data_IF_116162523373
#
_entry.id   IF_116162523373
#
_cell.length_a   1.000
_cell.length_b   1.000
_cell.length_c   1.000
_cell.angle_alpha   90.00
_cell.angle_beta   90.00
_cell.angle_gamma   90.00
#
_symmetry.space_group_name_H-M   'P 1'
#
loop_
_entity.id
_entity.type
_entity.pdbx_description
1 polymer ?
#
# COMPACT_ATOMS: atom_id res chain seq x y z
N UNK A 1 -13.57 -42.36 13.19
CA UNK A 1 -13.73 -40.76 12.98
C UNK A 1 -13.59 -40.33 11.56
N UNK A 2 -15.17 -40.00 11.03
CA UNK A 2 -15.18 -39.50 9.60
C UNK A 2 -14.23 -38.75 8.94
N UNK A 3 -14.57 -39.15 7.62
CA UNK A 3 -13.70 -37.94 6.77
C UNK A 3 -14.63 -37.12 6.18
N UNK A 4 -14.80 -35.79 6.53
CA UNK A 4 -15.98 -35.45 6.10
C UNK A 4 -15.74 -35.03 4.57
N UNK A 5 -16.46 -35.32 3.84
CA UNK A 5 -16.06 -35.04 2.32
C UNK A 5 -15.83 -33.14 2.40
N UNK A 6 -15.23 -33.26 0.98
CA UNK A 6 -14.98 -31.27 0.79
C UNK A 6 -16.43 -30.58 0.27
N UNK A 7 -17.44 -31.11 0.77
CA UNK A 7 -18.63 -30.16 0.63
C UNK A 7 -19.01 -29.87 2.61
N UNK A 8 -18.44 -30.12 3.32
CA UNK A 8 -19.41 -30.07 4.49
C UNK A 8 -18.22 -29.25 5.20
N UNK A 9 -17.29 -28.50 4.83
CA UNK A 9 -16.38 -27.74 5.80
C UNK A 9 -16.97 -26.23 5.76
N UNK A 10 -16.51 -25.84 7.07
CA UNK A 10 -17.39 -24.62 7.29
C UNK A 10 -16.84 -23.53 6.77
N UNK A 11 -17.64 -22.40 6.65
CA UNK A 11 -16.87 -21.55 5.79
C UNK A 11 -15.76 -20.67 6.63
N UNK A 12 -15.31 -20.50 7.74
CA UNK A 12 -14.26 -20.51 8.69
C UNK A 12 -12.87 -21.32 7.92
N UNK A 13 -12.99 -23.11 8.24
CA UNK A 13 -12.10 -23.83 7.79
C UNK A 13 -11.75 -24.05 6.22
N UNK A 14 -12.26 -22.91 5.16
CA UNK A 14 -12.47 -22.96 3.89
C UNK A 14 -11.40 -21.88 3.63
N UNK A 15 -11.89 -20.75 4.45
CA UNK A 15 -11.13 -19.69 4.20
C UNK A 15 -9.71 -19.94 5.01
N UNK A 16 -9.45 -20.70 6.10
CA UNK A 16 -7.82 -20.67 6.50
C UNK A 16 -7.76 -21.80 5.53
N UNK A 17 -7.69 -22.34 4.83
CA UNK A 17 -7.25 -23.60 3.77
C UNK A 17 -6.76 -22.23 2.99
N UNK A 18 -7.62 -21.87 1.93
CA UNK A 18 -7.75 -20.90 0.81
C UNK A 18 -6.50 -20.00 1.24
N UNK A 19 -6.75 -19.32 2.66
CA UNK A 19 -5.18 -18.98 2.86
C UNK A 19 -3.88 -19.42 3.14
N UNK A 20 -3.67 -20.37 3.28
CA UNK A 20 -2.60 -21.06 3.76
C UNK A 20 -2.04 -21.81 2.06
N UNK A 21 -3.19 -22.29 1.25
CA UNK A 21 -2.78 -22.51 -0.32
C UNK A 21 -2.52 -21.54 -0.80
N UNK A 22 -3.13 -20.24 -0.85
CA UNK A 22 -2.69 -18.55 -1.66
C UNK A 22 -1.66 -18.48 -1.70
N UNK A 23 -0.84 -18.47 -0.15
CA UNK A 23 0.48 -17.58 0.24
C UNK A 23 1.45 -18.16 -0.82
N UNK A 24 1.79 -19.15 -1.08
CA UNK A 24 3.00 -19.60 -1.48
C UNK A 24 2.84 -19.58 -3.34
N UNK A 25 1.51 -19.14 -3.24
CA UNK A 25 1.34 -18.67 -5.11
C UNK A 25 1.55 -17.48 -5.01
N UNK A 26 1.13 -16.58 -4.31
CA UNK A 26 1.00 -15.29 -4.31
C UNK A 26 2.44 -14.52 -3.70
N UNK A 27 3.24 -15.21 -3.10
CA UNK A 27 4.70 -15.14 -3.03
C UNK A 27 5.37 -15.50 -3.86
N UNK A 28 5.41 -16.63 -5.49
CA UNK A 28 6.26 -16.35 -6.64
C UNK A 28 5.50 -15.59 -7.16
N UNK A 29 4.15 -15.32 -7.58
CA UNK A 29 3.70 -14.43 -8.73
C UNK A 29 3.92 -12.95 -8.47
N UNK A 30 4.41 -12.40 -6.94
CA UNK A 30 4.37 -10.58 -6.37
C UNK A 30 5.91 -10.68 -5.84
N UNK A 31 6.70 -11.90 -5.33
CA UNK A 31 8.01 -11.26 -4.87
C UNK A 31 9.09 -11.33 -5.69
N UNK A 32 8.79 -10.82 -7.04
CA UNK A 32 9.82 -11.11 -8.13
C UNK A 32 10.94 -10.03 -8.04
N UNK A 33 11.73 -10.31 -9.35
CA UNK A 33 12.42 -8.94 -10.03
C UNK A 33 11.63 -7.35 -9.82
N UNK A 34 10.49 -7.45 -10.22
CA UNK A 34 9.50 -6.28 -10.06
C UNK A 34 9.63 -5.61 -8.60
N UNK A 35 9.31 -6.59 -8.10
CA UNK A 35 9.34 -6.18 -6.42
C UNK A 35 10.25 -5.35 -6.09
N UNK A 36 11.73 -5.71 -6.13
CA UNK A 36 12.79 -5.67 -5.96
C UNK A 36 12.73 -4.02 -6.66
N UNK A 37 12.44 -3.93 -8.37
CA UNK A 37 12.54 -2.75 -8.52
C UNK A 37 11.46 -1.49 -8.07
N UNK A 38 10.59 -2.10 -7.47
CA UNK A 38 9.48 -0.70 -6.55
C UNK A 38 9.90 -0.32 -5.26
N UNK A 39 10.87 -1.71 -4.89
CA UNK A 39 11.42 -1.66 -3.49
C UNK A 39 12.51 0.22 -3.73
N UNK A 40 13.18 -0.32 -4.30
CA UNK A 40 14.36 0.37 -5.07
C UNK A 40 14.07 1.61 -5.27
N UNK A 41 12.55 2.03 -5.86
CA UNK A 41 12.06 3.25 -6.42
C UNK A 41 11.64 3.93 -5.15
N UNK A 42 10.86 3.13 -4.06
CA UNK A 42 10.49 4.19 -2.64
C UNK A 42 11.60 4.51 -2.08
N UNK A 43 12.38 3.39 -2.06
CA UNK A 43 13.93 4.09 -1.25
C UNK A 43 14.51 5.14 -1.56
N UNK A 44 15.03 5.34 -3.12
CA UNK A 44 15.48 6.34 -3.72
C UNK A 44 14.65 7.37 -3.41
N UNK A 45 13.38 7.16 -3.93
CA UNK A 45 12.26 8.70 -3.61
C UNK A 45 11.99 8.88 -2.20
N UNK A 46 11.76 8.10 -1.19
CA UNK A 46 12.00 8.60 0.36
C UNK A 46 13.59 9.86 0.75
N UNK A 47 14.28 8.90 0.12
CA UNK A 47 15.90 9.13 0.23
C UNK A 47 15.94 10.81 -0.80
N UNK A 48 15.32 10.68 -1.58
CA UNK A 48 15.80 12.21 -2.26
C UNK A 48 15.86 14.16 -1.52
N UNK A 49 16.76 13.79 -0.99
CA UNK A 49 16.69 15.33 0.08
C UNK A 49 17.93 15.60 -0.72
N UNK A 50 17.96 17.23 -0.67
CA UNK A 50 18.73 17.93 -1.18
C UNK A 50 19.75 18.70 -0.01
N UNK A 51 19.89 17.91 1.46
CA UNK A 51 20.43 18.57 2.61
C UNK A 51 20.08 17.51 3.39
N UNK A 52 21.98 17.05 3.53
CA UNK A 52 22.62 16.31 4.92
C UNK A 52 21.30 16.09 6.27
N UNK A 53 20.52 15.11 6.13
CA UNK A 53 19.87 15.02 7.62
C UNK A 53 18.45 14.29 7.37
N UNK A 54 18.79 12.79 7.42
CA UNK A 54 17.60 11.91 7.50
C UNK A 54 16.75 12.05 6.69
N UNK A 55 15.78 10.52 7.00
CA UNK A 55 14.46 10.53 5.98
C UNK A 55 13.70 12.09 6.35
N UNK A 56 13.12 12.67 4.92
CA UNK A 56 12.21 13.90 5.25
C UNK A 56 10.66 13.46 4.70
N UNK A 57 10.84 12.18 3.87
CA UNK A 57 9.89 12.08 2.58
C UNK A 57 8.28 11.36 3.98
N UNK A 58 7.45 11.37 3.65
CA UNK A 58 5.95 10.72 3.69
C UNK A 58 5.43 9.84 2.79
N UNK A 59 5.26 9.67 3.56
CA UNK A 59 3.77 8.54 2.73
C UNK A 59 2.72 8.22 2.86
N UNK A 60 1.81 8.85 2.34
CA UNK A 60 0.67 8.66 1.78
C UNK A 60 -0.04 7.79 1.64
N UNK A 61 -1.00 7.06 1.87
CA UNK A 61 -2.24 6.04 1.37
C UNK A 61 -3.45 6.87 1.22
N UNK A 62 -4.22 6.70 0.07
CA UNK A 62 -5.55 7.09 -0.38
C UNK A 62 -6.12 5.57 -0.73
N UNK A 63 -7.12 5.60 0.28
CA UNK A 63 -8.51 4.38 0.12
C UNK A 63 -9.40 4.47 0.25
N UNK A 64 -10.78 3.34 0.51
CA UNK A 64 -11.61 3.61 1.01
C UNK A 64 -12.41 2.22 1.72
N UNK A 65 -13.19 2.20 2.36
CA UNK A 65 -13.81 1.07 2.67
C UNK A 65 -12.96 -0.08 3.65
N UNK A 66 -12.83 -1.69 3.43
CA UNK A 66 -11.91 -2.13 4.22
C UNK A 66 -10.24 -2.05 4.15
N UNK A 67 -10.07 -1.58 2.49
CA UNK A 67 -8.73 -1.35 2.15
C UNK A 67 -8.07 -0.34 3.06
N UNK A 68 -9.09 0.82 3.40
CA UNK A 68 -8.49 1.97 4.68
C UNK A 68 -7.88 1.40 6.04
N UNK A 69 -8.41 -0.06 6.71
CA UNK A 69 -8.25 -0.66 7.67
C UNK A 69 -7.05 -1.20 7.13
N UNK A 70 -6.46 -1.44 6.18
CA UNK A 70 -5.12 -2.01 5.68
C UNK A 70 -3.76 -1.25 5.70
N UNK A 71 -4.46 -0.10 4.66
CA UNK A 71 -3.56 0.97 4.37
C UNK A 71 -3.25 2.10 6.68
N UNK A 72 -4.51 2.09 7.11
CA UNK A 72 -4.24 2.84 8.83
C UNK A 72 -3.28 1.44 8.87
N UNK A 73 -3.31 0.06 9.40
CA UNK A 73 -2.16 -0.23 10.00
C UNK A 73 -0.60 -0.14 9.45
N UNK A 74 -1.04 -0.26 7.91
CA UNK A 74 0.26 0.07 6.88
C UNK A 74 0.84 1.67 7.77
N UNK A 75 0.30 2.53 7.32
CA UNK A 75 1.08 3.82 8.37
C UNK A 75 1.14 3.65 9.49
N UNK A 76 0.35 3.31 10.97
CA UNK A 76 0.74 3.29 11.92
C UNK A 76 1.72 2.09 11.85
N UNK A 77 2.31 1.38 11.68
CA UNK A 77 3.26 0.41 11.13
C UNK A 77 4.45 1.50 10.78
N UNK A 78 4.41 2.00 9.91
CA UNK A 78 5.21 3.27 9.36
C UNK A 78 5.96 3.99 10.21
N UNK A 79 4.81 4.65 10.76
CA UNK A 79 5.06 5.81 11.74
C UNK A 79 6.10 5.39 13.37
N UNK A 80 5.59 3.68 13.28
CA UNK A 80 6.27 3.34 14.80
C UNK A 80 7.93 3.15 14.34
N UNK A 81 7.96 2.85 13.36
CA UNK A 81 9.52 2.53 12.86
C UNK A 81 10.37 3.75 12.35
N UNK A 82 10.06 5.28 13.11
CA UNK A 82 10.25 6.70 12.39
C UNK A 82 10.40 6.56 10.84
N UNK A 83 9.59 6.49 10.19
CA UNK A 83 8.82 6.61 8.50
C UNK A 83 7.54 7.23 8.78
N UNK A 84 7.64 8.58 8.54
CA UNK A 84 6.31 9.72 8.48
C UNK A 84 5.40 9.35 7.46
N UNK A 85 3.98 8.66 7.93
CA UNK A 85 2.92 7.75 7.17
C UNK A 85 2.10 8.87 7.65
N UNK A 86 0.41 8.48 6.68
CA UNK A 86 -0.61 8.77 7.00
C UNK A 86 -1.94 8.53 6.00
N UNK A 87 -3.04 7.51 6.22
CA UNK A 87 -3.74 7.08 5.59
C UNK A 87 -5.18 8.13 5.77
N UNK A 88 -5.49 8.30 4.40
CA UNK A 88 -6.58 9.44 4.39
C UNK A 88 -7.26 8.52 3.51
N UNK A 89 -8.53 8.78 4.04
CA UNK A 89 -10.18 8.15 3.41
C UNK A 89 -10.09 9.11 2.46
N UNK A 90 -10.46 8.16 0.96
CA UNK A 90 -10.98 8.76 -0.23
C UNK A 90 -11.31 9.69 -0.51
N UNK A 91 -12.89 9.66 0.34
CA UNK A 91 -13.92 10.74 0.32
C UNK A 91 -13.79 11.68 1.11
N UNK A 92 -12.94 11.89 2.03
CA UNK A 92 -12.61 12.77 2.86
C UNK A 92 -11.62 13.61 2.49
N UNK A 93 -10.47 13.06 1.26
CA UNK A 93 -9.97 13.80 0.37
C UNK A 93 -10.83 14.94 -0.55
N UNK A 94 -11.66 14.32 -0.85
CA UNK A 94 -12.66 15.13 -1.76
C UNK A 94 -13.16 16.23 -1.18
N UNK A 95 -13.23 16.18 0.44
CA UNK A 95 -14.45 16.94 1.12
C UNK A 95 -12.53 18.15 1.94
N UNK A 96 -11.43 17.76 1.80
CA UNK A 96 -10.41 19.21 1.60
C UNK A 96 -8.97 18.20 2.12
N UNK A 97 -9.09 17.22 2.50
CA UNK A 97 -7.88 16.71 3.33
C UNK A 97 -6.56 16.35 2.24
N UNK A 98 -7.18 16.32 1.49
CA UNK A 98 -6.06 16.62 0.49
C UNK A 98 -5.09 17.57 0.33
N UNK A 99 -6.24 18.74 1.48
CA UNK A 99 -5.12 19.44 1.39
C UNK A 99 -3.24 18.97 2.34
N UNK A 100 -3.78 18.02 2.88
CA UNK A 100 -2.51 17.78 3.61
C UNK A 100 -1.21 17.36 2.95
N UNK A 101 -1.17 17.05 1.79
CA UNK A 101 -0.39 16.42 0.95
C UNK A 101 0.58 17.45 0.32
N UNK A 102 1.58 17.91 0.43
CA UNK A 102 2.32 18.88 -0.31
C UNK A 102 2.75 18.61 -1.80
N UNK A 103 2.63 18.62 -2.76
CA UNK A 103 2.91 18.25 -3.92
C UNK A 103 3.96 18.43 -4.54
N UNK A 104 4.60 19.68 -3.71
CA UNK A 104 5.97 20.27 -4.12
C UNK A 104 7.26 19.66 -3.26
N UNK A 105 7.08 18.20 -3.08
CA UNK A 105 8.21 17.81 -2.01
C UNK A 105 8.18 16.72 -3.06
N UNK A 106 10.00 16.31 -3.03
CA UNK A 106 10.42 15.10 -4.18
C UNK A 106 10.31 13.87 -3.29
N UNK A 107 10.49 14.21 -1.97
CA UNK A 107 10.71 12.80 -1.13
C UNK A 107 9.46 12.48 -0.51
N UNK A 108 8.27 12.85 -0.79
CA UNK A 108 6.69 12.57 -0.89
C UNK A 108 6.13 11.57 -1.58
N UNK A 109 5.15 10.51 -1.52
CA UNK A 109 4.74 9.11 -1.97
C UNK A 109 3.46 9.42 -1.52
N UNK A 110 2.42 9.30 -2.30
CA UNK A 110 0.98 9.14 -2.63
C UNK A 110 0.88 8.06 -3.05
N UNK A 111 0.20 6.79 -2.44
CA UNK A 111 -0.24 5.67 -2.52
C UNK A 111 -1.78 5.62 -2.84
N UNK A 112 -1.80 5.80 -4.25
CA UNK A 112 -3.48 5.00 -4.08
C UNK A 112 -3.92 3.91 -4.21
N UNK A 113 -4.83 2.78 -3.26
CA UNK A 113 -4.66 1.73 -2.87
C UNK A 113 -6.04 1.37 -3.16
N UNK A 114 -6.38 0.35 -4.44
CA UNK A 114 -7.59 -0.25 -4.43
C UNK A 114 -7.41 -2.20 -5.84
N UNK A 115 -7.45 -2.69 -4.52
CA UNK A 115 -7.48 -3.81 -5.23
C UNK A 115 -8.16 -4.19 -6.44
N UNK A 116 -9.39 -3.44 -6.76
CA UNK A 116 -9.97 -3.67 -8.24
C UNK A 116 -9.69 -2.74 -9.33
N UNK A 117 -8.63 -1.82 -8.55
CA UNK A 117 -8.38 -0.85 -9.91
C UNK A 117 -9.60 0.32 -10.10
N UNK A 118 -10.66 0.28 -9.88
CA UNK A 118 -12.06 0.64 -10.10
C UNK A 118 -12.68 1.35 -9.40
N UNK A 119 -11.91 1.55 -8.08
CA UNK A 119 -13.04 2.52 -6.88
C UNK A 119 -12.75 3.55 -7.44
N UNK A 120 -14.31 4.76 -7.50
CA UNK A 120 -14.64 5.61 -8.01
C UNK A 120 -14.01 6.83 -6.78
N UNK A 121 -14.40 6.59 -5.81
CA UNK A 121 -13.73 7.36 -4.28
C UNK A 121 -12.17 8.09 -4.83
N UNK A 122 -11.39 6.73 -4.97
CA UNK A 122 -10.02 6.81 -4.94
C UNK A 122 -9.47 7.16 -6.75
N UNK A 123 -10.12 6.64 -7.56
CA UNK A 123 -9.87 7.68 -8.92
C UNK A 123 -10.31 9.18 -8.63
N UNK A 124 -11.43 9.42 -7.89
CA UNK A 124 -11.69 10.86 -8.23
C UNK A 124 -11.08 11.67 -7.53
N UNK A 125 -9.96 11.07 -6.51
CA UNK A 125 -9.20 11.81 -5.39
C UNK A 125 -7.63 11.93 -6.17
N UNK A 126 -7.02 10.87 -7.11
CA UNK A 126 -6.01 10.90 -7.97
C UNK A 126 -6.32 12.36 -8.68
N UNK A 127 -7.21 12.10 -9.51
CA UNK A 127 -7.91 13.55 -10.50
C UNK A 127 -7.35 14.65 -9.87
N UNK A 128 -8.18 14.64 -8.50
CA UNK A 128 -7.89 16.15 -7.78
C UNK A 128 -6.22 16.41 -7.04
N UNK A 129 -5.79 15.18 -7.50
CA UNK A 129 -3.94 15.29 -6.74
C UNK A 129 -3.71 16.28 -7.93
N UNK A 130 -3.65 14.81 -9.13
CA UNK A 130 -3.29 15.69 -10.52
C UNK A 130 -3.96 17.16 -11.28
N UNK A 131 -5.17 17.69 -10.35
CA UNK A 131 -5.31 19.02 -10.75
C UNK A 131 -4.72 20.12 -9.56
N UNK A 132 -4.41 19.60 -8.94
CA UNK A 132 -3.52 20.13 -7.68
C UNK A 132 -2.07 20.40 -8.36
N UNK A 133 -1.32 19.39 -9.12
CA UNK A 133 -0.08 19.37 -9.82
C UNK A 133 -0.13 20.20 -10.38
N UNK A 134 -1.29 19.93 -11.59
CA UNK A 134 -1.15 21.24 -13.07
C UNK A 134 -1.37 22.86 -12.74
N UNK A 135 -2.27 22.91 -11.21
CA UNK A 135 -2.42 23.98 -10.69
C UNK A 135 -1.14 24.94 -10.02
N UNK A 136 -0.32 23.85 -9.62
CA UNK A 136 0.86 24.42 -8.88
C UNK A 136 1.97 25.05 -9.60
N UNK A 137 2.49 26.68 -9.21
CA UNK A 137 2.96 27.66 -10.18
C UNK A 137 4.27 27.32 -9.94
N UNK A 138 5.04 26.36 -8.97
CA UNK A 138 6.38 25.91 -9.53
C UNK A 138 6.42 24.87 -10.99
N UNK A 139 7.42 25.40 -11.80
CA UNK A 139 7.03 24.20 -12.89
C UNK A 139 7.04 23.20 -12.78
N UNK A 140 7.75 22.22 -11.98
CA UNK A 140 7.99 20.87 -11.75
C UNK A 140 7.32 20.52 -10.09
N UNK A 141 6.22 20.17 -10.13
CA UNK A 141 5.51 19.52 -8.53
C UNK A 141 6.11 18.25 -9.19
N UNK A 142 7.07 17.82 -7.76
CA UNK A 142 7.41 16.60 -8.22
C UNK A 142 7.43 15.04 -6.88
N UNK A 143 6.34 15.44 -6.17
CA UNK A 143 5.63 14.31 -5.66
C UNK A 143 5.54 12.90 -6.47
N UNK A 144 5.75 11.63 -5.73
CA UNK A 144 5.91 10.48 -6.82
C UNK A 144 4.01 10.04 -6.32
N UNK A 145 3.51 9.40 -7.38
CA UNK A 145 2.17 9.15 -7.58
C UNK A 145 2.29 7.82 -7.38
N UNK A 146 2.17 6.92 -6.22
CA UNK A 146 2.63 5.45 -6.83
C UNK A 146 0.68 4.63 -6.79
N UNK A 147 0.69 3.50 -7.14
CA UNK A 147 -0.41 2.62 -7.68
C UNK A 147 -0.30 1.38 -6.79
N UNK A 148 -1.56 1.05 -6.20
CA UNK A 148 -1.31 -0.59 -5.62
C UNK A 148 -2.88 -0.71 -5.91
N UNK A 149 -2.55 -1.71 -7.27
CA UNK A 149 -3.88 -3.01 -7.65
C UNK A 149 -3.60 -3.79 -7.61
N UNK A 150 -5.22 -5.26 -8.05
CA UNK A 150 -4.71 -6.23 -8.29
C UNK A 150 -5.29 -6.96 -9.67
N UNK A 151 -5.03 -5.98 -10.70
CA UNK A 151 -4.86 -5.92 -12.04
C UNK A 151 -4.21 -4.43 -13.07
N UNK A 152 -3.67 -5.19 -14.28
CA UNK A 152 -3.13 -4.23 -14.76
C UNK A 152 -4.70 -3.47 -15.74
N UNK A 153 -5.61 -4.21 -15.98
CA UNK A 153 -6.89 -4.12 -17.00
C UNK A 153 -7.83 -2.98 -15.60
N UNK A 154 -7.49 -2.18 -15.23
CA UNK A 154 -8.64 -1.30 -14.37
C UNK A 154 -8.13 0.31 -14.75
N UNK A 155 -9.35 1.05 -14.22
CA UNK A 155 -9.39 2.44 -14.56
C UNK A 155 -8.11 3.39 -13.91
N UNK A 156 -7.84 2.90 -12.73
CA UNK A 156 -6.44 3.41 -12.08
C UNK A 156 -5.17 3.18 -12.35
N UNK A 157 -5.02 2.20 -13.81
CA UNK A 157 -3.88 2.37 -14.39
C UNK A 157 -4.08 2.87 -15.57
N UNK A 158 -5.24 2.76 -16.24
CA UNK A 158 -5.39 3.42 -17.53
C UNK A 158 -5.30 4.98 -17.45
N UNK A 159 -5.93 5.65 -16.20
CA UNK A 159 -6.12 7.08 -15.95
C UNK A 159 -4.31 7.82 -15.61
N UNK A 160 -3.23 6.83 -15.14
CA UNK A 160 -2.33 6.98 -14.63
C UNK A 160 -1.28 7.01 -15.83
N UNK A 161 -1.41 5.97 -17.00
CA UNK A 161 -0.99 6.01 -18.28
C UNK A 161 -1.16 7.36 -19.45
N UNK A 162 -2.30 7.97 -18.96
CA UNK A 162 -3.04 8.74 -19.54
C UNK A 162 -2.02 10.43 -19.46
N UNK A 163 -1.55 10.16 -17.70
CA UNK A 163 -1.00 11.57 -17.46
C UNK A 163 0.09 11.72 -18.20
N UNK A 164 0.15 13.34 -18.50
CA UNK A 164 1.69 14.04 -18.58
C UNK A 164 2.32 14.02 -17.38
N UNK A 165 2.39 13.12 -16.83
CA UNK A 165 3.63 12.76 -15.41
C UNK A 165 4.37 11.91 -15.31
N UNK A 166 5.50 12.19 -15.35
CA UNK A 166 6.61 11.40 -15.22
C UNK A 166 6.91 10.12 -13.89
N UNK A 167 6.50 11.31 -12.83
CA UNK A 167 6.79 10.66 -11.56
C UNK A 167 5.72 9.41 -10.95
N UNK A 168 5.82 8.22 -11.84
CA UNK A 168 4.28 7.49 -11.09
C UNK A 168 4.80 5.88 -11.22
N UNK A 169 3.84 5.19 -10.59
CA UNK A 169 4.97 4.16 -9.86
C UNK A 169 3.71 2.99 -9.85
N UNK A 170 3.64 2.28 -10.75
CA UNK A 170 2.75 1.08 -10.70
C UNK A 170 2.60 -0.36 -10.43
N UNK A 171 2.36 -0.25 -8.93
CA UNK A 171 2.58 -1.69 -8.36
C UNK A 171 1.17 -2.34 -8.58
N UNK A 172 1.25 -3.24 -9.38
CA UNK A 172 0.30 -4.12 -9.57
C UNK A 172 0.16 -5.99 -9.33
N UNK A 173 -0.37 -6.50 -8.24
CA UNK A 173 -0.44 -7.53 -7.33
C UNK A 173 -1.32 -8.57 -8.34
N UNK A 174 -0.56 -9.96 -8.63
CA UNK A 174 -0.74 -10.69 -9.21
C UNK A 174 -1.74 -12.11 -8.41
N UNK A 175 -3.17 -11.94 -8.16
CA UNK A 175 -4.19 -12.69 -7.89
C UNK A 175 -4.14 -14.14 -9.24
N UNK A 176 -3.70 -14.15 -9.99
CA UNK A 176 -3.50 -15.64 -11.09
C UNK A 176 -3.51 -16.77 -10.24
N UNK A 177 -4.28 -17.12 -10.71
CA UNK A 177 -4.28 -19.11 -9.58
C UNK A 177 -4.67 -19.21 -8.45
N UNK A 178 -5.11 -17.88 -7.97
CA UNK A 178 -5.79 -17.61 -6.37
C UNK A 178 -7.39 -17.54 -6.88
N UNK A 179 -7.90 -18.34 -5.82
CA UNK A 179 -8.95 -18.36 -5.54
C UNK A 179 -9.99 -16.92 -5.13
N UNK A 180 -11.05 -16.82 -5.59
CA UNK A 180 -11.62 -15.30 -5.60
C UNK A 180 -12.35 -15.29 -4.35
N UNK A 181 -12.73 -14.89 -3.56
CA UNK A 181 -13.52 -14.22 -2.60
C UNK A 181 -14.88 -14.82 -3.05
N UNK A 182 -15.43 -14.27 -3.76
CA UNK A 182 -17.09 -14.56 -4.29
C UNK A 182 -16.88 -16.14 -4.16
N UNK A 183 -16.09 -17.15 -4.90
CA UNK A 183 -15.97 -18.35 -4.80
C UNK A 183 -15.64 -19.23 -3.55
N UNK A 184 -14.91 -18.65 -2.45
CA UNK A 184 -14.87 -18.74 -0.93
C UNK A 184 -16.24 -18.95 -0.44
N UNK A 185 -17.24 -17.96 -0.61
CA UNK A 185 -18.11 -17.53 0.15
C UNK A 185 -19.61 -17.58 -0.36
N UNK A 186 -19.52 -18.93 -1.14
CA UNK A 186 -21.00 -19.10 -2.18
C UNK A 186 -21.40 -17.96 -3.20
N UNK A 187 -20.76 -17.14 -3.35
CA UNK A 187 -21.34 -16.12 -3.99
C UNK A 187 -21.26 -14.32 -3.12
N UNK A 188 -21.06 -14.60 -1.89
CA UNK A 188 -20.50 -13.23 -1.49
C UNK A 188 -19.12 -12.55 -1.74
N UNK A 189 -19.33 -11.54 -1.89
CA UNK A 189 -18.09 -10.39 -2.53
C UNK A 189 -17.24 -10.10 -1.33
N UNK A 190 -17.23 -10.43 -0.47
CA UNK A 190 -16.80 -9.33 1.15
C UNK A 190 -15.27 -10.57 0.91
N UNK A 191 -14.36 -9.11 0.76
CA UNK A 191 -12.90 -9.20 0.67
C UNK A 191 -12.37 -9.56 1.77
N UNK A 192 -11.63 -10.59 1.84
CA UNK A 192 -11.09 -11.01 3.24
C UNK A 192 -9.44 -11.76 2.55
N UNK A 193 -9.80 -12.69 1.64
CA UNK A 193 -8.54 -13.38 1.06
C UNK A 193 -7.71 -12.35 0.56
N UNK A 194 -8.45 -11.70 -0.60
CA UNK A 194 -7.50 -10.39 -1.51
C UNK A 194 -6.92 -9.33 -0.46
N UNK A 195 -8.11 -9.09 0.75
CA UNK A 195 -7.46 -8.30 1.23
C UNK A 195 -6.23 -8.08 2.61
N UNK A 196 -6.12 -9.73 2.80
CA UNK A 196 -5.18 -9.79 3.54
C UNK A 196 -3.69 -10.59 2.65
N UNK A 197 -4.06 -10.51 1.54
CA UNK A 197 -2.75 -11.27 0.80
C UNK A 197 -2.09 -9.37 0.20
N UNK A 198 -3.48 -8.46 0.00
CA UNK A 198 -3.05 -6.85 0.12
C UNK A 198 -1.97 -6.38 1.41
N UNK A 199 -2.37 -6.77 2.35
CA UNK A 199 -1.99 -6.96 3.98
C UNK A 199 -0.53 -7.07 4.12
N UNK A 200 -0.39 -8.82 3.48
CA UNK A 200 0.58 -9.23 3.95
C UNK A 200 2.10 -8.27 2.70
N UNK A 201 1.71 -8.36 1.48
CA UNK A 201 2.27 -7.88 0.25
C UNK A 201 2.93 -6.30 0.85
N UNK A 202 2.07 -5.52 1.37
CA UNK A 202 2.11 -4.22 1.74
C UNK A 202 3.11 -4.17 3.19
N UNK A 203 2.89 -5.35 4.49
CA UNK A 203 4.08 -5.47 5.29
C UNK A 203 5.51 -5.71 4.81
N UNK A 204 5.54 -6.75 3.63
CA UNK A 204 6.38 -7.35 3.34
C UNK A 204 6.98 -5.99 2.59
N UNK A 205 6.78 -5.19 1.75
CA UNK A 205 7.30 -3.95 1.06
C UNK A 205 7.58 -2.79 1.79
N UNK A 206 6.88 -2.50 2.89
CA UNK A 206 7.38 -1.61 4.07
C UNK A 206 8.17 -1.92 5.04
N UNK A 207 8.38 -2.96 4.82
CA UNK A 207 9.40 -3.34 5.86
C UNK A 207 10.70 -3.81 5.29
N UNK A 208 10.51 -4.02 4.40
CA UNK A 208 12.04 -4.01 3.50
C UNK A 208 12.74 -2.13 3.09
N UNK A 209 11.33 -1.53 2.81
CA UNK A 209 11.45 -0.23 2.82
C UNK A 209 12.30 0.21 4.12
N UNK A 210 11.84 0.08 5.42
CA UNK A 210 12.17 0.42 6.47
C UNK A 210 13.59 -0.03 7.12
N UNK A 211 13.89 -1.36 6.57
CA UNK A 211 15.24 -1.97 6.64
C UNK A 211 16.20 -1.46 5.93
N UNK A 212 16.14 -0.91 4.70
CA UNK A 212 17.04 -0.39 3.51
C UNK A 212 17.02 1.02 3.47
N UNK A 213 16.60 1.60 4.60
CA UNK A 213 17.16 2.65 5.10
C UNK A 213 17.22 3.44 6.07
N UNK A 214 17.26 2.32 7.06
CA UNK A 214 17.65 2.33 8.26
C UNK A 214 19.52 1.78 8.40
N UNK A 215 19.62 2.48 9.37
CA UNK A 215 21.43 1.79 9.30
C UNK A 215 21.45 0.58 10.17
N UNK A 216 22.31 -0.16 9.81
CA UNK A 216 22.46 -1.40 10.55
C UNK A 216 22.15 -1.72 11.74
N UNK A 217 21.14 -2.30 12.21
CA UNK A 217 20.64 -2.01 13.74
C UNK A 217 19.63 -1.01 14.34
N UNK A 218 19.67 0.11 14.02
CA UNK A 218 18.81 1.25 14.18
C UNK A 218 17.85 0.71 14.27
N UNK A 219 16.63 0.11 13.76
CA UNK A 219 15.01 -0.35 13.66
C UNK A 219 14.64 -0.63 15.26
N UNK A 220 15.83 -1.18 15.91
CA UNK A 220 15.10 -1.24 17.17
C UNK A 220 15.04 -0.21 17.78
N UNK A 221 16.17 0.70 17.59
CA UNK A 221 15.88 1.87 18.84
C UNK A 221 15.17 2.66 18.11
N UNK A 222 14.64 3.06 17.07
CA UNK A 222 13.56 3.72 16.51
C UNK A 222 11.96 3.36 17.07
N UNK A 223 12.35 1.98 16.96
CA UNK A 223 11.10 1.65 17.58
C UNK A 223 10.80 1.89 19.42
N UNK A 224 11.50 1.57 19.72
CA UNK A 224 11.38 2.13 21.06
C UNK A 224 11.75 4.03 21.43
N UNK A 225 12.05 4.68 20.65
CA UNK A 225 11.86 5.63 20.86
C UNK A 225 10.19 6.51 20.89
N UNK A 226 9.64 5.35 19.55
CA UNK A 226 8.49 6.00 19.57
C UNK A 226 7.18 5.21 20.48
N UNK A 227 7.61 4.10 21.12
CA UNK A 227 7.25 3.21 21.43
C UNK A 227 7.34 3.38 23.46
N UNK A 228 7.13 4.65 23.96
CA UNK A 228 7.70 4.92 25.45
C UNK A 228 7.18 4.18 26.45
N UNK A 229 5.82 3.48 26.40
CA UNK A 229 5.09 3.29 27.43
C UNK A 229 4.56 1.10 27.08
N UNK A 230 5.10 0.61 26.13
CA UNK A 230 5.08 -0.59 26.02
C UNK A 230 5.82 -1.44 26.12
N UNK A 231 5.28 -2.55 26.92
CA UNK A 231 5.83 -3.92 27.76
C UNK A 231 7.07 -4.66 26.64
N UNK A 232 6.71 -4.15 25.46
CA UNK A 232 7.77 -4.66 23.61
C UNK A 232 9.08 -4.32 23.70
N UNK A 233 9.03 -3.15 24.76
CA UNK A 233 10.16 -2.09 24.63
C UNK A 233 11.42 -2.16 25.85
N UNK A 234 11.09 -2.91 26.97
CA UNK A 234 11.89 -3.51 27.78
C UNK A 234 13.21 -4.09 27.56
N UNK A 235 14.03 -3.42 27.67
CA UNK A 235 15.47 -4.01 27.77
C UNK A 235 15.71 -4.70 29.01
#
# INVERSE_FOLDING_TARGET
>A
MNQMSSKELSIGKRLYLAHADSLSVFYKNNLNDQYNEHLRTIVNTLLKTESAGGIKGTIYFISCGKTLTVCNKISAMLNSLDISSRSLNANECLHGDIGTINVNRYEDIVFGVSISGNTREVINCLNLLMGKINMSKNLMSKITIAMITGTRECEMNQLVNNWNFSNTLQIVLDYSDIIKDSELYKGIKAPTLSLQLLYLYMDCLFLDVVDEISNDGDMGDKFLMNHPSGGLGKR
#
